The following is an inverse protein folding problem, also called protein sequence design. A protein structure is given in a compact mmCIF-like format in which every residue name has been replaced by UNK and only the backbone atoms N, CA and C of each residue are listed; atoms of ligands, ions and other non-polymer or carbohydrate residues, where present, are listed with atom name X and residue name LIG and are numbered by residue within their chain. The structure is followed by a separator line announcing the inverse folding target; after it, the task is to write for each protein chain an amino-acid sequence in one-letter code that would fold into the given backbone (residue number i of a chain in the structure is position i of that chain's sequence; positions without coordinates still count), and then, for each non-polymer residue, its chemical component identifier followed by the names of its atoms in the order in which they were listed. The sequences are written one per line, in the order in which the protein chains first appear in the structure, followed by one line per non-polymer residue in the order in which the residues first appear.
data_IF_240611137909
#
_entry.id   IF_240611137909
#
_cell.length_a   1.000
_cell.length_b   1.000
_cell.length_c   1.000
_cell.angle_alpha   90.00
_cell.angle_beta   90.00
_cell.angle_gamma   90.00
#
_symmetry.space_group_name_H-M   'P 1'
#
loop_
_entity.id
_entity.type
_entity.pdbx_description
1 polymer ?
#
# COMPACT_ATOMS: atom_id res chain seq x y z
N UNK A 1 -2.38 -22.68 -18.65
CA UNK A 1 -1.95 -21.45 -19.55
C UNK A 1 -0.73 -20.52 -19.30
N UNK A 2 -0.04 -20.09 -19.55
CA UNK A 2 1.68 -20.19 -19.65
C UNK A 2 1.90 -19.00 -18.31
N UNK A 3 0.95 -17.93 -18.08
CA UNK A 3 1.17 -17.28 -16.63
C UNK A 3 0.52 -18.02 -15.39
N UNK A 4 -0.23 -18.68 -15.46
CA UNK A 4 -1.08 -19.88 -14.67
C UNK A 4 -0.11 -21.07 -14.45
N UNK A 5 0.50 -21.78 -15.29
CA UNK A 5 1.76 -22.55 -15.40
C UNK A 5 2.87 -22.47 -14.26
N UNK A 6 3.12 -20.93 -14.35
CA UNK A 6 4.16 -20.62 -13.63
C UNK A 6 4.09 -20.25 -12.65
N UNK A 7 2.44 -20.23 -11.99
CA UNK A 7 1.62 -20.05 -10.40
C UNK A 7 1.32 -18.06 -10.22
N UNK A 8 1.41 -17.59 -12.00
CA UNK A 8 1.57 -16.09 -11.60
C UNK A 8 -0.51 -16.09 -12.19
N UNK A 9 -1.17 -16.25 -11.14
CA UNK A 9 -2.52 -15.85 -11.56
C UNK A 9 -3.04 -14.76 -10.88
N UNK A 10 -3.74 -14.26 -11.43
CA UNK A 10 -4.43 -13.02 -10.21
C UNK A 10 -5.77 -13.80 -10.05
N UNK A 11 -5.55 -13.85 -8.43
CA UNK A 11 -7.13 -14.67 -7.38
C UNK A 11 -7.63 -13.63 -7.32
N UNK A 12 -8.89 -13.80 -6.67
CA UNK A 12 -9.73 -12.94 -6.28
C UNK A 12 -9.10 -12.28 -4.77
N UNK A 13 -8.33 -12.11 -3.66
CA UNK A 13 -7.65 -11.72 -2.97
C UNK A 13 -6.72 -11.09 -3.54
N UNK A 14 -6.60 -9.66 -2.90
CA UNK A 14 -6.23 -8.53 -3.01
C UNK A 14 -5.52 -7.95 -1.94
N UNK A 15 -4.45 -7.70 -1.52
CA UNK A 15 -3.53 -6.95 -0.34
C UNK A 15 -3.34 -5.17 -0.94
N UNK A 16 -3.96 -4.24 -0.13
CA UNK A 16 -3.36 -2.99 -0.09
C UNK A 16 -2.41 -2.65 0.66
N UNK A 17 -1.29 -2.09 -0.01
CA UNK A 17 -0.38 -1.03 0.65
C UNK A 17 -0.31 0.01 0.02
N UNK A 18 1.21 0.86 0.98
CA UNK A 18 1.34 2.06 0.46
C UNK A 18 2.89 2.12 0.80
N UNK A 19 3.61 2.74 0.02
CA UNK A 19 4.81 2.99 0.36
C UNK A 19 5.43 4.54 -0.16
N UNK A 20 6.05 5.32 0.51
CA UNK A 20 6.38 6.71 0.62
C UNK A 20 8.08 6.51 -0.32
N UNK A 21 7.50 7.47 -1.68
CA UNK A 21 8.87 7.91 -2.35
C UNK A 21 9.46 9.04 -1.90
N UNK A 22 10.45 9.67 -1.97
CA UNK A 22 10.94 11.06 -1.72
C UNK A 22 11.03 11.95 -2.77
N UNK A 23 11.21 13.21 -2.65
CA UNK A 23 10.91 14.16 -3.05
C UNK A 23 12.11 15.03 -3.08
N UNK A 24 12.98 15.75 -4.05
CA UNK A 24 13.69 16.62 -3.66
C UNK A 24 12.83 17.81 -3.12
N UNK A 25 13.73 18.10 -1.87
CA UNK A 25 13.30 19.22 -1.60
C UNK A 25 13.76 21.14 -1.38
N UNK A 26 14.83 20.46 -2.74
CA UNK A 26 15.27 21.93 -3.28
C UNK A 26 14.57 22.93 -3.38
N UNK A 27 14.86 24.31 -3.16
CA UNK A 27 14.60 25.08 -3.70
C UNK A 27 15.72 26.34 -5.10
N UNK A 28 16.92 24.97 -5.18
CA UNK A 28 17.58 26.27 -6.18
C UNK A 28 16.98 25.51 -7.70
N UNK A 29 16.54 26.78 -7.74
CA UNK A 29 15.62 26.57 -9.41
C UNK A 29 15.59 28.02 -9.97
N UNK A 30 15.41 28.62 -10.96
CA UNK A 30 14.92 29.75 -11.04
C UNK A 30 14.03 30.23 -10.13
N UNK A 31 12.49 29.38 -9.81
CA UNK A 31 11.33 30.15 -9.79
C UNK A 31 11.54 30.04 -7.94
N UNK A 32 12.53 29.54 -7.45
CA UNK A 32 12.80 29.13 -5.87
C UNK A 32 11.79 28.42 -5.36
N UNK A 33 11.18 27.36 -5.85
CA UNK A 33 9.80 26.92 -5.51
C UNK A 33 10.01 25.45 -5.37
N UNK A 34 9.79 24.36 -4.65
CA UNK A 34 9.72 23.21 -4.89
C UNK A 34 9.21 22.39 -6.04
N UNK A 35 8.84 21.16 -6.00
CA UNK A 35 7.81 20.55 -6.69
C UNK A 35 6.05 20.61 -6.33
N UNK A 36 5.35 21.42 -6.99
CA UNK A 36 3.99 21.94 -6.22
C UNK A 36 3.13 20.71 -6.01
N UNK A 37 3.23 19.60 -7.00
CA UNK A 37 2.40 18.60 -6.56
C UNK A 37 2.41 17.76 -5.60
N UNK A 38 3.99 17.69 -5.03
CA UNK A 38 4.87 17.01 -3.67
C UNK A 38 4.23 17.52 -2.50
N UNK A 39 3.82 16.93 -1.81
CA UNK A 39 3.46 17.47 -0.42
C UNK A 39 4.19 16.50 0.62
N UNK A 40 3.75 17.02 1.99
CA UNK A 40 4.57 16.34 2.83
C UNK A 40 3.96 15.63 4.22
N UNK A 41 4.07 14.67 4.45
CA UNK A 41 3.20 13.67 5.29
C UNK A 41 4.04 13.51 6.67
N UNK A 42 3.80 13.40 7.68
CA UNK A 42 4.42 12.70 9.13
C UNK A 42 3.73 11.44 9.31
N UNK A 43 5.15 10.24 9.49
CA UNK A 43 5.33 8.63 9.60
C UNK A 43 5.75 8.51 10.77
N UNK A 44 5.29 8.23 11.77
CA UNK A 44 5.92 8.31 13.25
C UNK A 44 6.59 9.33 13.54
N UNK A 45 8.26 9.83 13.70
CA UNK A 45 8.47 10.97 14.56
C UNK A 45 9.14 11.89 13.15
N UNK A 46 8.89 11.38 11.33
CA UNK A 46 9.81 11.99 10.83
C UNK A 46 8.84 12.35 9.85
N UNK A 47 9.27 13.69 9.65
CA UNK A 47 8.55 14.17 8.49
C UNK A 47 9.47 13.86 6.78
N UNK A 48 8.39 13.53 5.86
CA UNK A 48 8.68 12.99 4.31
C UNK A 48 7.78 13.98 3.17
N UNK A 49 8.88 14.44 2.45
CA UNK A 49 8.25 15.61 1.21
C UNK A 49 8.20 14.32 0.27
N UNK A 50 7.42 14.32 -0.48
CA UNK A 50 7.00 13.47 -2.00
C UNK A 50 5.85 13.20 -2.24
N UNK A 51 5.96 11.50 -2.79
CA UNK A 51 4.33 11.00 -3.03
C UNK A 51 4.64 9.29 -2.59
N UNK A 52 3.66 9.00 -2.47
CA UNK A 52 3.33 7.75 -2.03
C UNK A 52 2.79 6.86 -3.47
N UNK A 53 3.06 5.62 -3.62
CA UNK A 53 2.71 4.80 -4.71
C UNK A 53 1.94 3.38 -3.51
N UNK A 54 0.71 3.96 -4.17
CA UNK A 54 -0.19 2.82 -3.60
C UNK A 54 -0.41 1.55 -4.71
N UNK A 55 -0.29 0.28 -4.52
CA UNK A 55 -0.56 -1.16 -5.09
C UNK A 55 -1.32 -1.40 -4.29
N UNK A 56 -2.18 -2.52 -5.40
CA UNK A 56 -3.19 -3.69 -5.05
C UNK A 56 -2.09 -5.05 -5.70
N UNK A 57 -1.88 -5.91 -4.70
CA UNK A 57 -1.41 -6.92 -4.90
C UNK A 57 -1.91 -8.04 -4.87
N UNK A 58 -1.96 -9.22 -5.55
CA UNK A 58 -2.55 -10.33 -5.61
C UNK A 58 -2.12 -11.15 -4.27
N UNK A 59 -2.98 -11.27 -3.37
CA UNK A 59 -2.41 -12.18 -1.67
C UNK A 59 -2.10 -13.26 -2.08
N UNK A 60 -2.17 -14.35 -2.92
CA UNK A 60 -1.33 -15.50 -3.49
C UNK A 60 -0.01 -15.66 -3.79
N UNK A 61 0.69 -14.82 -4.81
CA UNK A 61 1.58 -14.59 -5.86
C UNK A 61 2.25 -13.47 -5.24
N UNK A 62 1.86 -12.35 -4.91
CA UNK A 62 2.47 -10.99 -4.41
C UNK A 62 2.42 -10.27 -5.56
N UNK A 63 2.01 -10.41 -6.94
CA UNK A 63 1.97 -9.64 -7.95
C UNK A 63 1.47 -8.29 -8.08
N UNK A 64 1.73 -7.04 -8.13
CA UNK A 64 1.09 -6.24 -8.21
C UNK A 64 0.19 -6.01 -9.33
N UNK A 65 -0.80 -5.69 -9.43
CA UNK A 65 -2.12 -5.52 -10.45
C UNK A 65 -2.46 -4.12 -10.86
N UNK A 66 -2.25 -3.17 -9.62
CA UNK A 66 -3.09 -1.93 -9.65
C UNK A 66 -1.75 -1.09 -8.42
N UNK A 67 -1.59 0.06 -9.53
CA UNK A 67 -1.01 1.05 -9.40
C UNK A 67 -1.38 2.69 -9.01
N UNK A 68 -1.18 3.48 -8.03
CA UNK A 68 -1.96 4.49 -7.86
C UNK A 68 -0.68 5.30 -7.27
N UNK A 69 -0.49 6.48 -8.32
CA UNK A 69 0.84 7.43 -7.32
C UNK A 69 -0.56 8.46 -6.95
N UNK A 70 -0.07 8.84 -5.89
CA UNK A 70 -0.38 10.73 -5.00
C UNK A 70 0.74 11.40 -4.30
N UNK A 71 0.46 13.01 -3.79
CA UNK A 71 1.10 13.11 -2.97
C UNK A 71 0.80 12.32 -1.66
N UNK A 72 2.12 12.61 -0.84
CA UNK A 72 1.94 11.96 0.59
C UNK A 72 1.34 12.43 1.25
N UNK A 73 0.74 13.77 1.44
CA UNK A 73 -0.21 13.56 1.92
C UNK A 73 -1.88 13.14 2.02
N UNK A 74 -2.04 12.54 1.04
CA UNK A 74 -3.16 11.87 0.59
C UNK A 74 -3.23 10.28 1.56
N UNK A 75 -4.59 9.98 2.32
CA UNK A 75 -4.37 9.47 3.20
C UNK A 75 -4.68 8.00 2.21
N UNK A 76 -4.57 6.94 2.72
CA UNK A 76 -3.83 5.47 2.25
C UNK A 76 -5.37 5.10 1.99
N UNK A 77 -6.23 4.81 3.14
CA UNK A 77 -7.87 4.71 2.74
C UNK A 77 -8.91 5.35 1.84
N UNK A 78 -8.10 6.53 1.33
CA UNK A 78 -8.77 7.06 0.25
C UNK A 78 -8.90 6.16 -0.90
N UNK A 79 -7.46 5.49 -1.27
CA UNK A 79 -7.17 4.77 -2.37
C UNK A 79 -7.85 3.66 -2.51
N UNK A 80 -8.09 2.98 -2.01
CA UNK A 80 -8.26 1.49 -1.79
C UNK A 80 -9.23 0.81 -2.92
N UNK A 81 -10.18 2.11 -3.00
CA UNK A 81 -11.08 1.36 -4.78
C UNK A 81 -10.22 1.48 -5.66
N UNK A 82 -9.46 2.37 -6.05
CA UNK A 82 -9.03 2.72 -7.29
C UNK A 82 -7.55 0.99 -7.58
N UNK A 83 -7.51 0.54 -6.67
CA UNK A 83 -6.64 -0.61 -6.12
C UNK A 83 -7.01 -2.00 -6.29
N UNK A 84 -8.45 -1.90 -6.36
CA UNK A 84 -9.46 -3.12 -6.68
C UNK A 84 -9.52 -3.67 -8.41
N UNK A 85 -9.71 -4.70 -8.41
CA UNK A 85 -9.80 -5.17 -9.47
C UNK A 85 -11.59 -5.25 -10.21
N UNK A 86 -11.82 -5.72 -9.23
CA UNK A 86 -13.46 -5.71 -9.13
C UNK A 86 -14.37 -7.19 -9.15
N UNK A 87 -13.43 -8.41 -8.99
CA UNK A 87 -13.48 -9.44 -8.69
C UNK A 87 -12.92 -10.03 -6.87
N UNK A 88 -12.84 -9.40 -6.44
CA UNK A 88 -12.23 -9.73 -4.93
C UNK A 88 -12.96 -10.07 -4.53
N UNK A 89 -12.67 -11.61 -3.37
CA UNK A 89 -13.50 -11.83 -2.29
C UNK A 89 -12.91 -11.62 -1.08
N UNK A 90 -11.79 -11.25 -0.88
CA UNK A 90 -10.63 -10.80 0.20
C UNK A 90 -10.19 -9.52 0.11
N UNK A 91 -10.13 -8.39 0.95
CA UNK A 91 -9.33 -7.62 0.90
C UNK A 91 -8.28 -7.33 1.98
N UNK A 92 -6.88 -7.17 1.79
CA UNK A 92 -6.05 -7.87 2.85
C UNK A 92 -5.28 -5.94 3.23
N UNK A 93 -5.38 -5.58 4.59
CA UNK A 93 -5.06 -4.12 4.51
C UNK A 93 -4.26 -3.80 5.75
N UNK A 94 -3.44 -3.24 5.74
CA UNK A 94 -2.80 -2.66 7.25
C UNK A 94 -3.59 -1.08 7.88
N UNK A 95 -3.34 -0.88 8.97
CA UNK A 95 -3.95 -0.39 10.50
C UNK A 95 -3.96 0.64 9.78
N UNK A 96 -3.77 1.45 8.88
CA UNK A 96 -3.88 2.72 7.96
C UNK A 96 -4.83 2.61 7.57
N UNK A 97 -5.75 1.66 6.73
CA UNK A 97 -6.77 1.22 6.05
C UNK A 97 -8.23 1.41 7.17
N UNK A 98 -7.92 1.35 8.29
CA UNK A 98 -9.49 1.56 9.17
C UNK A 98 -10.05 2.02 8.88
N UNK A 99 -11.45 1.49 8.53
CA UNK A 99 -12.48 2.21 7.96
C UNK A 99 -13.00 2.38 6.60
N UNK A 100 -11.79 1.92 5.87
CA UNK A 100 -11.82 1.75 4.34
C UNK A 100 -13.42 0.91 4.17
N UNK A 101 -13.32 -0.35 4.76
CA UNK A 101 -15.09 -1.08 4.24
C UNK A 101 -15.77 -0.05 4.52
N UNK A 102 -16.10 0.54 5.36
CA UNK A 102 -17.23 1.94 5.20
C UNK A 102 -17.54 3.06 4.38
N UNK A 103 -16.56 3.20 3.72
CA UNK A 103 -17.08 4.13 2.73
C UNK A 103 -17.96 3.94 1.60
N UNK A 104 -18.54 4.97 1.08
CA UNK A 104 -19.53 5.05 -0.39
C UNK A 104 -18.90 4.04 -1.10
N UNK A 105 -17.73 4.40 -1.57
CA UNK A 105 -17.00 3.67 -2.65
C UNK A 105 -17.15 2.36 -2.76
N UNK A 106 -17.24 1.70 -1.47
CA UNK A 106 -17.61 0.30 -1.39
C UNK A 106 -18.60 -0.04 -0.75
N UNK A 107 -20.09 0.68 -0.41
CA UNK A 107 -20.90 0.59 -0.26
C UNK A 107 -21.62 -1.11 -1.22
N UNK A 108 -22.08 -2.19 -0.76
CA UNK A 108 -22.17 -3.39 -1.88
C UNK A 108 -21.28 -4.51 -2.13
N UNK A 109 -20.24 -4.12 -1.88
CA UNK A 109 -19.14 -4.87 -2.55
C UNK A 109 -19.01 -6.16 -1.42
N UNK A 110 -19.27 -7.22 -1.86
CA UNK A 110 -19.20 -9.04 -1.41
C UNK A 110 -17.62 -8.93 -1.22
N UNK A 111 -17.16 -8.35 -0.37
CA UNK A 111 -15.64 -8.87 0.18
C UNK A 111 -15.56 -8.75 1.57
N UNK A 112 -14.77 -9.87 1.82
CA UNK A 112 -14.45 -10.18 3.28
C UNK A 112 -12.83 -9.21 3.57
N UNK A 113 -12.89 -8.23 4.65
CA UNK A 113 -12.23 -6.98 4.92
C UNK A 113 -11.24 -7.87 5.78
N UNK A 114 -9.93 -7.78 5.49
CA UNK A 114 -8.93 -8.31 6.49
C UNK A 114 -8.24 -7.15 7.04
N UNK A 115 -8.85 -6.02 7.80
CA UNK A 115 -7.53 -4.94 7.86
C UNK A 115 -6.84 -5.16 9.48
N UNK A 116 -5.46 -5.21 9.33
CA UNK A 116 -4.62 -5.63 10.84
C UNK A 116 -5.10 -4.39 12.02
N UNK A 117 -5.36 -5.62 13.07
CA UNK A 117 -5.65 -4.61 14.28
C UNK A 117 -3.89 -3.65 14.86
N UNK A 118 -4.57 -2.83 15.38
CA UNK A 118 -3.46 -1.80 15.73
C UNK A 118 -3.54 -2.84 17.03
N UNK A 119 -1.75 -2.99 17.23
CA UNK A 119 -1.71 -3.71 18.95
C UNK A 119 -2.21 -3.02 19.87
N UNK A 120 -2.13 -2.09 20.10
CA UNK A 120 -2.82 -1.08 21.42
C UNK A 120 -4.15 -1.54 21.28
N UNK A 121 -4.88 -2.02 20.70
CA UNK A 121 -6.42 -2.91 20.67
C UNK A 121 -6.28 -3.79 21.54
N UNK A 122 -5.76 -4.76 21.89
CA UNK A 122 -5.41 -5.99 21.86
C UNK A 122 -4.78 -6.29 23.56
N UNK A 123 -3.91 -5.20 23.29
CA UNK A 123 -2.23 -5.33 24.22
C UNK A 123 -3.13 -5.16 25.81
N UNK A 124 -4.59 -4.68 26.13
CA UNK A 124 -5.27 -4.70 26.88
C UNK A 124 -5.35 -5.90 27.37
N UNK A 125 -5.53 -6.69 26.69
CA UNK A 125 -6.13 -8.01 27.56
C UNK A 125 -4.94 -8.77 27.74
N UNK A 126 -5.60 -9.43 29.27
CA UNK A 126 -4.22 -10.39 29.76
C UNK A 126 -3.91 -11.29 28.42
N UNK A 127 -2.47 -11.53 28.58
CA UNK A 127 -1.73 -12.17 27.92
C UNK A 127 -1.94 -13.47 27.78
N UNK A 128 -2.35 -14.03 28.96
CA UNK A 128 -2.69 -15.64 29.32
C UNK A 128 -4.09 -16.21 28.84
N UNK A 129 -5.17 -14.98 29.02
CA UNK A 129 -6.30 -15.03 28.47
C UNK A 129 -6.24 -15.82 26.89
N UNK A 130 -7.19 -16.50 26.69
CA UNK A 130 -7.41 -17.66 25.08
C UNK A 130 -8.16 -16.35 24.31
N UNK A 131 -8.64 -15.41 24.64
CA UNK A 131 -9.12 -14.49 23.29
C UNK A 131 -7.56 -13.97 22.75
N UNK A 132 -6.91 -13.39 23.86
CA UNK A 132 -5.36 -12.27 23.78
C UNK A 132 -5.03 -13.50 22.24
N UNK A 133 -4.52 -14.49 23.03
CA UNK A 133 -3.82 -15.93 22.27
C UNK A 133 -4.72 -16.26 21.01
N UNK A 134 -5.66 -16.05 20.96
CA UNK A 134 -6.88 -16.16 19.19
C UNK A 134 -6.55 -14.98 18.49
N UNK A 135 -6.84 -13.74 19.15
CA UNK A 135 -6.43 -11.91 18.23
C UNK A 135 -5.15 -12.20 17.87
N UNK A 136 -3.76 -12.89 18.62
CA UNK A 136 -2.32 -12.55 18.19
C UNK A 136 -2.53 -13.65 17.34
N UNK A 137 -3.03 -14.93 17.07
CA UNK A 137 -2.87 -15.93 15.77
C UNK A 137 -3.52 -14.90 14.87
N UNK A 138 -4.72 -14.93 14.74
CA UNK A 138 -5.29 -13.97 13.67
C UNK A 138 -4.82 -13.19 12.96
N UNK A 139 -3.66 -12.12 13.72
CA UNK A 139 -3.30 -10.69 13.68
C UNK A 139 -1.93 -11.45 12.85
N UNK A 140 -0.90 -12.34 13.64
CA UNK A 140 0.00 -12.96 12.84
C UNK A 140 -0.50 -13.55 11.38
N UNK A 141 -1.35 -14.54 11.32
CA UNK A 141 -1.77 -14.99 9.68
C UNK A 141 -2.29 -13.56 8.72
N UNK A 142 -2.85 -12.63 9.09
CA UNK A 142 -2.99 -11.01 8.11
C UNK A 142 -1.74 -10.99 8.32
N UNK A 143 -0.45 -10.64 8.71
CA UNK A 143 0.41 -10.21 8.98
C UNK A 143 1.32 -11.06 8.12
N UNK A 144 1.41 -12.11 8.01
CA UNK A 144 1.78 -12.67 6.70
C UNK A 144 1.43 -12.95 5.47
N UNK A 145 0.10 -13.03 5.11
CA UNK A 145 -0.07 -12.38 3.93
C UNK A 145 0.47 -11.26 3.34
N UNK A 146 0.34 -10.17 4.43
CA UNK A 146 0.78 -8.83 4.11
C UNK A 146 1.58 -8.82 3.70
N UNK A 147 3.00 -9.62 4.21
CA UNK A 147 4.32 -9.73 4.24
C UNK A 147 4.51 -9.32 2.40
N UNK A 148 4.46 -10.68 1.62
CA UNK A 148 3.99 -10.39 0.64
C UNK A 148 4.35 -8.98 -0.24
N UNK A 149 3.40 -8.06 -0.08
CA UNK A 149 3.48 -7.21 -0.75
C UNK A 149 5.20 -5.93 -0.37
N UNK A 150 5.53 -6.18 1.02
CA UNK A 150 6.83 -5.97 0.83
C UNK A 150 7.91 -6.34 0.04
N UNK A 151 7.92 -7.28 -0.69
CA UNK A 151 8.40 -7.90 -1.56
C UNK A 151 8.75 -6.92 -2.86
N UNK A 152 7.24 -6.79 -3.78
CA UNK A 152 7.48 -5.65 -4.59
C UNK A 152 7.99 -4.62 -3.96
N UNK A 153 7.88 -3.63 -3.51
CA UNK A 153 8.26 -2.57 -2.81
C UNK A 153 10.07 -2.92 -2.59
N UNK A 154 10.54 -3.83 -1.85
CA UNK A 154 11.87 -4.17 -1.90
C UNK A 154 12.89 -3.88 -3.04
N UNK A 155 12.02 -4.84 -4.10
CA UNK A 155 12.58 -4.44 -5.53
C UNK A 155 12.57 -3.09 -6.23
N UNK A 156 11.85 -2.37 -6.42
CA UNK A 156 11.66 -1.07 -6.41
C UNK A 156 12.50 -0.03 -6.05
N UNK A 157 12.82 -0.33 -4.36
CA UNK A 157 13.40 0.75 -3.59
C UNK A 157 15.02 0.16 -3.45
N UNK A 158 15.62 -1.51 -3.42
CA UNK A 158 16.71 -1.79 -3.24
C UNK A 158 17.55 -1.98 -4.60
N UNK A 159 16.60 -2.59 -5.64
CA UNK A 159 17.24 -3.70 -6.50
C UNK A 159 17.06 -2.70 -7.90
N UNK A 160 16.24 -1.55 -7.99
CA UNK A 160 16.15 -0.20 -8.99
C UNK A 160 16.53 0.89 -8.18
N UNK A 161 16.85 1.14 -6.99
CA UNK A 161 17.56 2.20 -6.61
C UNK A 161 16.21 2.95 -6.23
N UNK A 162 15.07 3.10 -6.17
CA UNK A 162 14.10 4.45 -7.04
C UNK A 162 13.32 4.83 -5.19
N UNK A 163 14.58 5.09 -4.81
CA UNK A 163 14.18 5.97 -3.46
C UNK A 163 13.74 7.15 -3.75
N UNK A 164 13.93 7.97 -4.28
CA UNK A 164 13.22 9.21 -4.52
C UNK A 164 13.39 9.59 -6.14
N UNK A 165 11.84 10.47 -6.26
CA UNK A 165 11.10 10.95 -7.36
C UNK A 165 12.15 11.18 -8.36
N UNK A 166 12.28 11.26 -10.09
CA UNK A 166 12.92 11.16 -10.99
C UNK A 166 12.50 13.09 -11.76
N UNK A 167 11.20 13.35 -11.64
CA UNK A 167 10.43 13.79 -12.42
C UNK A 167 9.61 14.47 -11.56
N UNK A 168 9.49 15.77 -12.49
CA UNK A 168 8.55 17.11 -11.77
C UNK A 168 6.90 16.44 -12.04
N UNK A 169 6.16 16.80 -11.50
CA UNK A 169 4.93 16.20 -11.24
C UNK A 169 4.20 14.93 -10.90
N UNK A 170 3.01 14.31 -10.83
CA UNK A 170 2.74 13.40 -10.21
C UNK A 170 2.64 12.28 -11.45
N UNK A 171 1.84 12.92 -12.23
CA UNK A 171 2.02 11.93 -13.31
C UNK A 171 2.87 11.34 -14.34
N UNK A 172 4.15 11.99 -14.92
CA UNK A 172 5.32 11.52 -14.97
C UNK A 172 5.82 10.71 -14.36
N UNK A 173 6.19 10.42 -12.81
CA UNK A 173 6.24 9.78 -11.77
C UNK A 173 5.53 8.61 -11.47
N UNK A 174 4.27 8.31 -11.39
CA UNK A 174 3.25 7.84 -11.64
C UNK A 174 3.23 6.39 -12.76
N UNK A 175 3.85 7.39 -13.88
CA UNK A 175 4.12 6.69 -14.99
C UNK A 175 5.47 5.56 -14.75
N UNK A 176 6.38 6.23 -14.71
CA UNK A 176 7.95 5.48 -14.07
C UNK A 176 7.54 4.52 -13.35
N UNK A 177 6.43 4.44 -12.07
CA UNK A 177 6.01 3.50 -10.93
C UNK A 177 5.23 2.49 -11.43
N UNK A 178 4.15 3.09 -12.49
CA UNK A 178 3.66 1.58 -13.35
C UNK A 178 4.57 0.56 -14.09
N UNK A 179 5.19 1.31 -14.74
CA UNK A 179 6.79 0.80 -15.28
C UNK A 179 7.71 0.11 -14.81
N UNK A 180 8.04 0.68 -13.44
CA UNK A 180 8.87 -0.21 -12.63
C UNK A 180 8.09 -1.51 -11.89
N UNK A 181 6.77 -1.77 -11.67
CA UNK A 181 6.18 -2.49 -10.98
C UNK A 181 5.72 -3.66 -11.70
N UNK A 182 5.80 -3.04 -13.42
CA UNK A 182 5.35 -4.39 -14.18
C UNK A 182 6.66 -4.75 -14.32
N UNK A 183 8.11 -4.48 -14.41
CA UNK A 183 9.59 -5.43 -14.44
C UNK A 183 10.05 -6.24 -13.47
#
# INVERSE_FOLDING_TARGET
GYLGDRGLSLRQGTIVDATLINAPSSTKNKDGKRDPEMHQTKKGNQYYFGMKAHIGADDESGLVHSVVGTAANVADVTQVDKLLHGDENVVCADAGYTGGEKRPEHEGREVIWQVAARRSTYKKLDKRSVLYKAKRKIEKAKAQVRAKVEHPFRVIKRQFGYTKVRFRGLAKNTAQLVTLFAL
#
